data_IF_914373290704
#
_entry.id   IF_914373290704
#
_cell.length_a   1.000
_cell.length_b   1.000
_cell.length_c   1.000
_cell.angle_alpha   90.00
_cell.angle_beta   90.00
_cell.angle_gamma   90.00
#
_symmetry.space_group_name_H-M   'P 1'
#
loop_
_entity.id
_entity.type
_entity.pdbx_description
1 polymer ?
#
# COMPACT_ATOMS: atom_id res chain seq x y z
N UNK A 1 -12.26 -11.07 -7.44
CA UNK A 1 -12.34 -9.71 -8.40
C UNK A 1 -10.98 -9.94 -8.75
N UNK A 2 -9.86 -9.61 -7.53
CA UNK A 2 -8.38 -9.01 -8.10
C UNK A 2 -7.70 -11.23 -9.04
N UNK A 3 -7.85 -11.71 -8.09
CA UNK A 3 -6.94 -13.04 -8.02
C UNK A 3 -7.92 -14.29 -7.86
N UNK A 4 -9.35 -13.85 -7.60
CA UNK A 4 -10.67 -15.41 -7.31
C UNK A 4 -10.52 -15.55 -6.22
N UNK A 5 -9.70 -15.16 -4.94
CA UNK A 5 -10.06 -15.44 -4.05
C UNK A 5 -11.18 -14.98 -2.94
N UNK A 6 -11.91 -15.24 -2.12
CA UNK A 6 -12.75 -15.42 -1.21
C UNK A 6 -12.84 -13.82 -0.88
N UNK A 7 -13.74 -12.84 -1.31
CA UNK A 7 -13.41 -11.49 -0.71
C UNK A 7 -14.07 -11.68 0.80
N UNK A 8 -13.05 -10.62 1.52
CA UNK A 8 -13.78 -9.63 3.05
C UNK A 8 -14.13 -9.04 2.71
N UNK A 9 -14.67 -8.39 2.10
CA UNK A 9 -15.29 -7.04 2.02
C UNK A 9 -14.66 -5.98 0.78
N UNK A 10 -15.14 -4.74 0.95
CA UNK A 10 -15.02 -3.95 0.15
C UNK A 10 -13.24 -3.24 0.65
N UNK A 11 -12.59 -3.37 0.01
CA UNK A 11 -11.09 -2.73 -0.07
C UNK A 11 -10.50 -1.90 -0.70
N UNK A 12 -10.28 -0.46 -0.92
CA UNK A 12 -10.19 0.73 -1.89
C UNK A 12 -10.79 0.64 -2.94
N UNK A 13 -12.26 0.85 -2.92
CA UNK A 13 -12.99 0.52 -3.79
C UNK A 13 -13.76 -0.60 -4.50
N UNK A 14 -12.63 -1.26 -3.92
CA UNK A 14 -13.52 -2.80 -4.61
C UNK A 14 -13.72 -4.22 -2.93
N UNK A 15 -14.38 -5.23 -4.08
CA UNK A 15 -14.66 -6.25 -3.51
C UNK A 15 -13.50 -7.28 -3.48
N UNK A 16 -12.57 -7.05 -2.59
CA UNK A 16 -11.24 -7.91 -2.09
C UNK A 16 -10.74 -8.63 -1.11
N UNK A 17 -10.11 -9.84 -1.51
CA UNK A 17 -9.63 -10.22 -0.38
C UNK A 17 -8.16 -9.82 0.64
N UNK A 18 -8.18 -10.64 1.66
CA UNK A 18 -7.16 -9.93 2.42
C UNK A 18 -5.70 -9.77 2.25
N UNK A 19 -5.27 -10.66 0.91
CA UNK A 19 -4.17 -10.72 0.39
C UNK A 19 -3.98 -9.39 -0.46
N UNK A 20 -4.89 -9.72 -1.44
CA UNK A 20 -4.94 -8.06 -2.21
C UNK A 20 -4.85 -6.96 -1.47
N UNK A 21 -6.13 -6.44 -0.59
CA UNK A 21 -5.95 -5.27 0.25
C UNK A 21 -4.40 -5.17 0.83
N UNK A 22 -3.67 -6.13 1.29
CA UNK A 22 -2.49 -5.84 2.22
C UNK A 22 -1.37 -5.63 0.92
N UNK A 23 -1.38 -6.43 -0.34
CA UNK A 23 -0.24 -6.24 -1.14
C UNK A 23 -0.57 -4.80 -1.80
N UNK A 24 -1.91 -3.89 -2.11
CA UNK A 24 -1.90 -2.81 -2.93
C UNK A 24 -1.45 -2.09 -2.03
N UNK A 25 -1.99 -1.72 -0.75
CA UNK A 25 -1.42 -0.92 0.59
C UNK A 25 -0.15 -0.75 0.46
N UNK A 26 0.79 -1.94 0.34
CA UNK A 26 2.26 -1.87 0.47
C UNK A 26 3.23 -1.22 -0.98
N UNK A 27 2.54 -1.82 -1.85
CA UNK A 27 2.90 -1.36 -3.05
C UNK A 27 2.67 0.25 -3.41
N UNK A 28 1.56 0.83 -2.97
CA UNK A 28 1.19 2.70 -3.30
C UNK A 28 2.59 3.42 -1.95
N UNK A 29 2.11 2.35 -0.30
CA UNK A 29 2.79 3.15 0.80
C UNK A 29 4.52 3.34 0.04
N UNK A 30 5.43 2.33 -0.50
CA UNK A 30 6.53 2.07 -0.40
C UNK A 30 6.62 2.68 -1.74
N UNK A 31 5.64 2.82 -2.70
CA UNK A 31 6.03 3.42 -4.13
C UNK A 31 6.90 2.52 -5.14
N UNK A 32 6.42 1.37 -4.79
CA UNK A 32 7.29 0.12 -5.18
C UNK A 32 6.93 -0.16 -6.92
N UNK A 33 7.56 -0.43 -7.65
CA UNK A 33 7.58 -0.17 -9.30
C UNK A 33 8.06 -1.43 -9.25
N UNK A 34 6.99 -2.75 -10.22
CA UNK A 34 7.34 -4.42 -10.64
C UNK A 34 7.63 -4.31 -12.05
N UNK A 35 8.73 -5.08 -12.40
CA UNK A 35 8.33 -5.41 -14.17
C UNK A 35 8.23 -7.10 -14.16
N UNK A 36 7.11 -7.11 -15.04
CA UNK A 36 6.79 -8.53 -15.43
C UNK A 36 8.16 -8.66 -16.28
N UNK A 37 8.28 -10.48 -16.07
CA UNK A 37 9.15 -10.92 -16.75
C UNK A 37 8.78 -11.88 -17.68
N UNK A 38 7.31 -11.56 -18.27
CA UNK A 38 6.98 -12.30 -19.25
C UNK A 38 6.08 -11.23 -20.16
N UNK A 39 4.99 -11.16 -20.98
CA UNK A 39 4.62 -10.38 -21.87
C UNK A 39 3.43 -9.44 -21.34
N UNK A 40 3.30 -9.18 -19.67
CA UNK A 40 2.27 -8.14 -19.08
C UNK A 40 0.94 -8.80 -19.04
N UNK A 41 1.03 -9.73 -19.13
CA UNK A 41 -0.48 -10.79 -18.94
C UNK A 41 -0.79 -11.76 -18.02
N UNK A 42 0.25 -12.09 -17.58
CA UNK A 42 0.19 -12.89 -16.57
C UNK A 42 -1.01 -13.01 -15.75
N UNK A 43 -2.13 -14.94 -15.77
CA UNK A 43 -2.93 -14.97 -15.09
C UNK A 43 -2.71 -15.26 -13.53
N UNK A 44 -3.84 -14.28 -12.94
CA UNK A 44 -3.89 -14.18 -11.32
C UNK A 44 -5.09 -15.02 -10.66
N UNK A 45 -4.42 -15.92 -10.60
CA UNK A 45 -5.35 -16.61 -9.60
C UNK A 45 -4.71 -16.75 -7.87
N UNK A 46 -5.92 -17.46 -7.45
CA UNK A 46 -5.59 -17.47 -5.61
C UNK A 46 -4.17 -18.00 -5.02
N UNK A 47 -3.65 -19.27 -5.73
CA UNK A 47 -2.33 -19.97 -5.93
C UNK A 47 -0.81 -19.28 -6.88
N UNK A 48 -1.05 -18.22 -7.20
CA UNK A 48 0.06 -18.08 -8.53
C UNK A 48 -0.18 -16.57 -8.47
N UNK A 49 -1.07 -15.99 -7.84
CA UNK A 49 -0.67 -14.27 -7.36
C UNK A 49 0.42 -13.30 -7.01
N UNK A 50 1.28 -14.32 -6.15
CA UNK A 50 2.63 -14.23 -5.98
C UNK A 50 3.88 -14.27 -7.57
N UNK A 51 3.55 -14.84 -8.13
CA UNK A 51 4.38 -15.58 -9.36
C UNK A 51 4.83 -13.85 -9.98
N UNK A 52 3.55 -13.30 -10.42
CA UNK A 52 4.40 -11.82 -10.83
C UNK A 52 3.36 -10.73 -10.40
N UNK A 53 4.44 -9.80 -9.13
CA UNK A 53 3.54 -8.61 -9.03
C UNK A 53 3.35 -7.66 -9.49
N UNK A 54 4.26 -7.11 -11.11
CA UNK A 54 3.50 -6.11 -12.14
C UNK A 54 1.98 -6.61 -11.98
N UNK A 55 1.93 -7.96 -12.82
CA UNK A 55 0.78 -8.44 -13.27
C UNK A 55 -0.67 -8.41 -12.44
N UNK A 56 -0.20 -8.54 -10.96
CA UNK A 56 -1.13 -8.46 -10.02
C UNK A 56 -1.51 -7.18 -9.95
N UNK A 57 -0.49 -6.34 -9.22
CA UNK A 57 -0.77 -4.53 -9.52
C UNK A 57 -1.31 -4.39 -10.59
N UNK A 58 -1.12 -4.39 -11.83
CA UNK A 58 -1.73 -3.77 -12.91
C UNK A 58 -3.02 -4.48 -12.58
N UNK A 59 -3.44 -5.60 -12.60
CA UNK A 59 -5.26 -6.06 -11.78
C UNK A 59 -5.62 -5.35 -10.98
N UNK A 60 -5.23 -4.87 -9.68
CA UNK A 60 -5.29 -4.20 -9.21
C UNK A 60 -6.09 -2.97 -9.59
N UNK A 61 -5.26 -2.35 -10.12
CA UNK A 61 -5.88 -0.99 -10.71
C UNK A 61 -6.63 -1.56 -11.57
N UNK A 62 -6.79 -2.02 -12.78
CA UNK A 62 -7.94 -2.73 -13.71
C UNK A 62 -9.48 -2.86 -13.05
N UNK A 63 -9.20 -3.47 -12.03
CA UNK A 63 -10.50 -3.87 -11.46
C UNK A 63 -11.29 -2.17 -10.69
N UNK A 64 -10.15 -1.27 -10.60
CA UNK A 64 -10.83 -0.41 -9.63
C UNK A 64 -10.16 0.27 -8.45
N UNK A 65 -8.97 -0.45 -8.16
CA UNK A 65 -8.52 -0.27 -6.38
C UNK A 65 -8.01 1.50 -6.74
N UNK A 66 -8.44 2.09 -5.71
CA UNK A 66 -8.10 3.26 -5.89
C UNK A 66 -6.81 3.87 -5.05
N UNK A 67 -5.69 4.12 -4.94
CA UNK A 67 -4.63 4.04 -4.43
C UNK A 67 -5.08 5.49 -3.84
N UNK A 68 -5.68 6.64 -3.98
CA UNK A 68 -6.11 7.86 -2.72
C UNK A 68 -6.88 7.63 -2.08
N UNK A 69 -7.90 6.52 -1.84
CA UNK A 69 -8.11 5.49 -0.57
C UNK A 69 -7.10 5.37 0.40
N UNK A 70 -5.97 4.98 -0.14
CA UNK A 70 -4.83 4.95 1.09
C UNK A 70 -3.71 6.53 1.39
N UNK A 71 -4.22 6.55 2.53
CA UNK A 71 -4.11 7.91 3.58
C UNK A 71 -2.26 7.89 3.03
N UNK A 72 -1.54 9.03 3.02
CA UNK A 72 0.03 8.88 3.24
C UNK A 72 0.09 9.20 4.78
N UNK A 73 -0.48 9.83 5.45
CA UNK A 73 -0.35 10.05 7.03
C UNK A 73 -0.34 8.87 7.23
N UNK A 74 0.15 8.44 8.42
CA UNK A 74 -0.05 7.13 9.39
C UNK A 74 -0.84 7.81 10.64
N UNK A 75 -2.22 6.54 10.34
CA UNK A 75 -3.13 6.84 11.50
C UNK A 75 -3.06 7.40 13.11
N UNK A 76 -3.23 8.62 13.18
CA UNK A 76 -2.56 9.34 14.57
C UNK A 76 -3.27 8.27 15.77
N UNK A 77 -3.69 7.17 15.43
CA UNK A 77 -3.34 5.88 16.27
C UNK A 77 -1.84 5.91 16.00
N UNK A 78 -0.91 6.35 17.08
CA UNK A 78 0.12 5.97 16.73
C UNK A 78 0.62 4.13 17.22
N UNK A 79 1.82 4.09 17.36
CA UNK A 79 2.55 2.85 17.08
C UNK A 79 1.71 2.07 18.22
N UNK A 80 0.49 1.14 18.26
CA UNK A 80 -0.16 -0.09 19.58
C UNK A 80 0.98 -0.37 19.91
N UNK A 81 1.53 -0.17 21.36
CA UNK A 81 2.33 -0.78 22.14
C UNK A 81 2.09 -1.92 22.04
N UNK A 82 3.28 -3.09 21.35
CA UNK A 82 3.46 -4.04 21.50
C UNK A 82 3.50 -4.69 23.13
N UNK A 83 2.07 -5.22 23.43
CA UNK A 83 2.37 -5.25 24.89
C UNK A 83 3.57 -6.31 24.91
N UNK A 84 4.00 -6.97 24.28
CA UNK A 84 5.33 -7.78 24.68
C UNK A 84 6.85 -6.65 25.32
N UNK A 85 7.18 -5.40 24.89
CA UNK A 85 7.69 -4.58 25.15
C UNK A 85 8.26 -4.05 26.38
N UNK A 86 6.95 -4.08 27.37
CA UNK A 86 7.18 -2.92 28.69
C UNK A 86 8.07 -3.75 30.12
N UNK A 87 9.37 -4.80 29.62
CA UNK A 87 10.64 -5.03 30.34
C UNK A 87 11.48 -4.18 29.53
N UNK A 88 12.24 -3.39 30.41
CA UNK A 88 13.37 -2.51 30.07
C UNK A 88 13.34 -1.54 29.79
N UNK A 89 13.18 -0.45 29.76
CA UNK A 89 13.60 0.78 29.74
C UNK A 89 13.66 2.07 30.82
N UNK A 90 14.38 2.46 31.62
CA UNK A 90 14.36 3.45 32.59
C UNK A 90 14.45 4.86 31.87
N UNK A 91 13.63 6.37 32.17
CA UNK A 91 14.19 7.55 32.52
C UNK A 91 15.49 8.27 31.84
N UNK A 92 15.27 9.24 31.03
CA UNK A 92 16.11 10.38 31.54
C UNK A 92 15.90 11.45 30.30
N UNK A 93 15.24 12.72 30.75
CA UNK A 93 15.88 14.09 30.16
C UNK A 93 16.01 14.66 28.50
N UNK A 94 14.72 15.93 28.59
CA UNK A 94 15.05 16.81 27.41
C UNK A 94 15.83 16.81 26.05
N UNK A 95 15.02 17.48 25.52
CA UNK A 95 15.00 19.11 25.24
C UNK A 95 13.63 19.21 23.79
N UNK A 96 13.96 20.81 23.50
CA UNK A 96 12.84 20.94 22.15
C UNK A 96 13.37 21.12 21.15
N UNK A 97 12.45 21.88 20.15
CA UNK A 97 12.09 22.67 18.98
C UNK A 97 12.67 22.11 17.27
N UNK A 98 12.25 22.78 16.45
CA UNK A 98 11.33 24.17 15.91
C UNK A 98 10.10 23.73 14.71
N UNK A 99 9.31 24.35 14.62
CA UNK A 99 9.12 25.27 13.31
C UNK A 99 8.92 24.51 11.80
N UNK A 100 7.54 24.44 11.25
CA UNK A 100 7.71 24.57 9.55
C UNK A 100 7.35 23.92 8.85
N UNK A 101 5.76 23.96 8.28
CA UNK A 101 5.70 23.17 7.48
C UNK A 101 5.33 23.89 6.40
N UNK A 102 6.08 24.02 5.34
CA UNK A 102 5.52 24.52 3.54
C UNK A 102 5.37 23.61 3.00
N UNK A 103 4.41 23.29 2.48
CA UNK A 103 3.83 23.09 0.61
C UNK A 103 4.73 21.75 0.50
N UNK A 104 3.61 20.47 0.36
CA UNK A 104 3.80 19.51 -0.37
C UNK A 104 2.70 19.68 -1.36
N UNK A 105 3.36 20.07 -2.56
CA UNK A 105 2.93 20.15 -3.96
C UNK A 105 1.56 18.96 -4.27
N UNK A 106 0.41 19.37 -4.28
CA UNK A 106 -0.36 18.27 -5.27
C UNK A 106 -0.43 18.01 -6.81
N UNK A 107 0.48 17.00 -7.00
CA UNK A 107 1.12 16.32 -8.02
C UNK A 107 -0.24 15.58 -8.52
N UNK A 108 -0.24 16.00 -10.02
CA UNK A 108 -1.60 15.80 -11.09
C UNK A 108 -1.93 13.79 -11.10
N UNK A 109 -3.21 14.09 -11.42
CA UNK A 109 -3.47 12.19 -11.65
C UNK A 109 -2.62 11.59 -12.32
N UNK A 110 -2.56 12.55 -13.67
CA UNK A 110 -1.79 11.45 -14.68
C UNK A 110 -0.34 11.31 -14.41
N UNK A 111 0.84 11.76 -13.59
CA UNK A 111 2.15 11.22 -13.66
C UNK A 111 1.77 10.23 -12.82
N UNK A 112 0.95 10.02 -11.80
CA UNK A 112 1.50 9.05 -10.62
C UNK A 112 0.88 7.86 -11.06
N UNK A 113 -0.22 6.91 -12.11
CA UNK A 113 -0.23 6.22 -13.05
C UNK A 113 0.81 6.21 -13.94
N UNK A 114 1.68 6.67 -14.11
CA UNK A 114 2.94 6.49 -15.46
C UNK A 114 4.42 5.99 -14.62
N UNK A 115 4.19 7.02 -13.28
CA UNK A 115 5.43 6.37 -12.41
C UNK A 115 5.37 5.20 -11.51
N UNK A 116 3.82 4.30 -11.70
CA UNK A 116 3.60 2.80 -10.96
C UNK A 116 4.13 2.18 -12.24
N UNK A 117 3.68 2.87 -13.84
CA UNK A 117 3.95 1.60 -15.00
C UNK A 117 5.30 1.38 -15.57
N UNK A 118 5.78 2.30 -15.22
CA UNK A 118 7.46 2.60 -15.90
C UNK A 118 8.31 1.62 -15.14
#
# INVERSE_FOLDING_TARGET
>A
MVCGDKSAGKHYGVAACYGCKGFFRRTIRSSQTYSCRFDSKCLIDKDQRNACRYCRFKRCLEVGMEPEAIRPDRDVIGKQKNPRKRKMKRESSSLPSPGGVENLNYIDHGDMLLSYMV
#
